data_IF_467434856828
#
_entry.id   IF_467434856828
#
_cell.length_a   1.000
_cell.length_b   1.000
_cell.length_c   1.000
_cell.angle_alpha   90.00
_cell.angle_beta   90.00
_cell.angle_gamma   90.00
#
_symmetry.space_group_name_H-M   'P 1'
#
loop_
_entity.id
_entity.type
_entity.pdbx_description
1 polymer ?
#
# COMPACT_ATOMS: atom_id res chain seq x y z
N UNK A 1 38.80 29.73 32.55
CA UNK A 1 39.52 28.52 32.75
C UNK A 1 39.06 27.44 31.46
N UNK A 2 40.40 26.61 30.88
CA UNK A 2 40.13 25.42 30.32
C UNK A 2 39.49 25.31 29.17
N UNK A 3 39.90 25.80 27.83
CA UNK A 3 39.75 25.32 26.72
C UNK A 3 39.47 24.00 26.91
N UNK A 4 38.47 23.20 26.90
CA UNK A 4 38.18 21.66 27.03
C UNK A 4 37.94 21.82 25.49
N UNK A 5 38.60 20.08 24.85
CA UNK A 5 38.53 19.84 23.76
C UNK A 5 37.29 19.67 22.98
N UNK A 6 36.51 19.86 21.59
CA UNK A 6 35.28 19.64 21.26
C UNK A 6 34.86 18.28 21.66
N UNK A 7 33.72 18.26 23.01
CA UNK A 7 32.82 16.90 22.49
C UNK A 7 32.80 16.86 21.31
N UNK A 8 33.16 15.50 20.79
CA UNK A 8 32.43 14.89 19.66
C UNK A 8 30.91 14.84 20.19
N UNK A 9 30.31 14.26 18.95
CA UNK A 9 28.90 13.41 18.97
C UNK A 9 29.05 12.13 18.26
N UNK A 10 28.19 11.36 19.06
CA UNK A 10 28.24 9.77 18.40
C UNK A 10 26.74 10.04 17.67
N UNK A 11 26.49 9.58 16.25
CA UNK A 11 25.46 8.98 16.16
C UNK A 11 24.95 7.67 15.87
N UNK A 12 23.82 7.78 16.46
CA UNK A 12 23.53 6.22 17.02
C UNK A 12 22.44 5.57 16.49
N UNK A 13 22.77 5.16 15.06
CA UNK A 13 21.67 4.34 13.91
C UNK A 13 20.68 2.96 14.90
N UNK A 14 19.97 3.10 15.12
CA UNK A 14 18.87 1.61 14.83
C UNK A 14 17.62 1.43 13.84
N UNK A 15 17.79 0.36 13.90
CA UNK A 15 16.92 -0.60 12.44
C UNK A 15 16.77 -0.20 11.50
N UNK A 16 18.28 0.03 11.17
CA UNK A 16 18.40 0.86 9.25
C UNK A 16 18.60 2.06 9.09
N UNK A 17 18.87 2.22 8.33
CA UNK A 17 19.16 3.97 7.82
C UNK A 17 17.85 4.48 6.95
N UNK A 18 17.59 5.73 7.22
CA UNK A 18 16.19 6.60 7.00
C UNK A 18 15.96 6.33 5.31
N UNK A 19 14.69 6.01 5.05
CA UNK A 19 14.86 6.82 3.75
C UNK A 19 14.48 8.43 3.45
N UNK A 20 15.13 8.69 2.21
CA UNK A 20 15.83 9.69 1.91
C UNK A 20 14.45 10.96 1.90
N UNK A 21 13.39 10.65 1.86
CA UNK A 21 12.17 11.33 1.33
C UNK A 21 11.08 11.81 3.35
N UNK A 22 11.64 11.08 4.23
CA UNK A 22 11.48 11.28 5.77
C UNK A 22 11.63 12.05 6.45
N UNK A 23 10.96 12.93 7.82
CA UNK A 23 11.82 13.03 8.58
C UNK A 23 12.71 12.68 9.69
N UNK A 24 12.71 11.43 9.11
CA UNK A 24 13.96 11.06 9.93
C UNK A 24 15.38 11.07 8.84
N UNK A 25 15.41 11.48 7.54
CA UNK A 25 16.38 12.08 6.94
C UNK A 25 16.49 13.60 7.10
N UNK A 26 15.51 13.92 7.20
CA UNK A 26 15.89 15.47 7.32
C UNK A 26 16.42 15.87 9.23
N UNK A 27 16.15 14.94 9.74
CA UNK A 27 16.85 15.43 11.08
C UNK A 27 18.38 15.10 11.48
N UNK A 28 18.40 13.48 10.01
CA UNK A 28 20.11 13.20 10.19
C UNK A 28 20.58 14.11 9.37
N UNK A 29 20.27 15.17 8.66
CA UNK A 29 20.96 16.26 7.59
C UNK A 29 21.18 17.42 8.59
N UNK A 30 20.22 17.73 9.40
CA UNK A 30 20.00 19.02 9.92
C UNK A 30 21.02 18.70 11.08
N UNK A 31 21.23 17.63 11.98
CA UNK A 31 22.70 16.73 12.63
C UNK A 31 23.97 17.10 11.90
N UNK A 32 24.06 17.05 10.93
CA UNK A 32 25.40 16.43 10.46
C UNK A 32 25.79 17.92 9.58
N UNK A 33 24.54 18.40 9.05
CA UNK A 33 25.28 20.26 8.74
C UNK A 33 25.82 21.17 10.38
N UNK A 34 24.71 21.08 11.14
CA UNK A 34 24.95 21.90 12.37
C UNK A 34 26.58 21.10 12.92
N UNK A 35 27.12 20.31 12.86
CA UNK A 35 28.06 19.51 13.34
C UNK A 35 29.25 19.58 12.60
N UNK A 36 28.91 19.78 11.28
CA UNK A 36 30.28 20.55 10.02
C UNK A 36 30.20 21.75 10.33
N UNK A 37 29.11 22.78 10.63
CA UNK A 37 28.99 24.13 10.91
C UNK A 37 29.64 24.81 11.76
N UNK A 38 29.74 23.82 13.07
CA UNK A 38 30.26 24.16 14.66
C UNK A 38 32.10 23.29 14.64
N UNK A 39 32.03 22.77 13.29
CA UNK A 39 33.90 22.17 14.17
C UNK A 39 33.72 20.87 14.87
N UNK A 40 32.32 20.43 14.92
CA UNK A 40 31.86 18.94 15.76
C UNK A 40 32.17 17.82 15.39
N UNK A 41 33.87 16.87 15.58
CA UNK A 41 33.70 16.07 14.95
C UNK A 41 32.29 14.81 15.17
N UNK A 42 32.24 13.88 14.03
CA UNK A 42 30.52 13.32 14.21
C UNK A 42 31.61 11.49 14.09
N UNK A 43 31.20 10.96 15.05
CA UNK A 43 31.35 9.69 14.87
C UNK A 43 29.37 8.95 14.77
N UNK A 44 29.64 7.63 13.15
CA UNK A 44 28.55 7.21 13.10
C UNK A 44 28.59 5.69 13.17
N UNK A 45 27.65 5.48 14.05
CA UNK A 45 27.45 3.67 14.78
C UNK A 45 26.36 3.11 14.47
N UNK A 46 26.20 1.97 14.55
CA UNK A 46 24.70 0.93 14.76
C UNK A 46 24.68 0.38 15.73
N UNK A 47 23.29 -0.18 16.06
CA UNK A 47 23.16 -0.89 16.95
C UNK A 47 21.75 -1.42 16.67
N UNK A 48 21.32 -2.70 17.36
CA UNK A 48 20.24 -3.60 17.35
C UNK A 48 19.40 -3.32 18.58
N UNK A 49 20.19 -2.47 19.07
CA UNK A 49 19.19 -1.95 20.32
C UNK A 49 17.82 -1.00 20.38
N UNK A 50 16.54 -1.19 20.29
CA UNK A 50 15.66 -0.32 20.62
C UNK A 50 15.74 1.02 21.38
N UNK A 51 15.77 2.03 20.69
CA UNK A 51 16.09 3.35 21.55
C UNK A 51 14.74 3.68 22.34
N UNK A 52 14.63 3.15 23.71
CA UNK A 52 14.01 3.83 24.17
C UNK A 52 13.73 5.29 24.36
N UNK A 53 12.92 5.65 23.45
CA UNK A 53 11.97 7.27 23.58
C UNK A 53 12.40 8.35 22.95
N UNK A 54 12.94 7.28 21.79
CA UNK A 54 13.27 7.82 20.24
C UNK A 54 11.77 7.72 19.07
N UNK A 55 11.60 9.00 18.32
CA UNK A 55 10.64 9.23 17.41
C UNK A 55 11.52 8.80 16.25
N UNK A 56 12.77 9.27 16.35
CA UNK A 56 13.73 9.06 14.69
C UNK A 56 14.36 7.36 14.95
N UNK A 57 14.99 6.89 13.86
CA UNK A 57 16.17 6.02 13.94
C UNK A 57 17.20 6.35 13.95
N UNK A 58 17.18 7.05 15.07
CA UNK A 58 19.01 7.28 15.39
C UNK A 58 18.38 8.37 17.07
N UNK A 59 19.79 8.57 17.35
CA UNK A 59 19.83 9.50 18.16
C UNK A 59 21.41 9.71 18.56
N UNK A 60 21.47 10.81 19.12
CA UNK A 60 22.82 11.81 19.60
C UNK A 60 23.24 11.71 20.81
N UNK A 61 24.37 10.82 21.24
CA UNK A 61 25.03 10.83 22.31
C UNK A 61 26.30 12.21 22.16
N UNK A 62 26.30 12.59 23.30
CA UNK A 62 27.47 13.79 23.52
C UNK A 62 28.55 13.85 24.29
N UNK A 63 29.97 13.36 24.15
CA UNK A 63 31.24 12.99 24.35
C UNK A 63 31.59 11.28 25.02
N UNK A 64 32.47 11.24 25.22
CA UNK A 64 33.21 9.78 25.34
C UNK A 64 32.23 9.10 26.34
N UNK A 65 31.34 9.79 27.43
CA UNK A 65 30.58 9.65 28.60
C UNK A 65 29.24 9.30 28.19
N UNK A 66 28.57 7.89 27.67
CA UNK A 66 27.64 7.70 27.04
C UNK A 66 26.73 7.84 27.90
N UNK A 67 26.98 9.14 28.71
CA UNK A 67 25.39 9.56 29.98
C UNK A 67 24.27 10.29 29.31
N UNK A 68 24.86 10.92 28.47
CA UNK A 68 23.63 12.15 27.37
C UNK A 68 23.46 11.89 26.54
N UNK A 69 21.83 11.68 25.96
CA UNK A 69 21.40 11.44 24.87
C UNK A 69 20.38 12.36 24.31
N UNK A 70 20.54 12.68 23.17
CA UNK A 70 19.75 13.29 22.24
C UNK A 70 18.57 12.87 21.72
N UNK A 71 17.45 13.23 21.34
CA UNK A 71 16.34 12.01 20.50
C UNK A 71 16.07 12.83 19.80
N UNK A 72 15.79 14.35 19.55
CA UNK A 72 15.25 15.78 18.85
C UNK A 72 16.47 15.95 17.98
N UNK A 73 16.59 16.56 16.74
CA UNK A 73 17.48 17.10 16.07
C UNK A 73 17.48 18.04 16.17
N UNK A 74 16.48 19.00 16.31
CA UNK A 74 16.37 20.65 16.46
C UNK A 74 17.07 20.40 18.01
N UNK A 75 16.86 19.67 18.79
CA UNK A 75 17.61 19.88 19.97
C UNK A 75 19.53 20.20 19.80
N UNK A 76 19.89 18.62 19.34
CA UNK A 76 21.31 18.61 18.82
C UNK A 76 22.11 19.82 18.23
N UNK A 77 21.13 20.25 17.27
CA UNK A 77 21.23 21.81 16.87
C UNK A 77 21.13 23.05 17.75
N UNK A 78 20.60 23.08 18.23
CA UNK A 78 20.55 24.15 20.07
C UNK A 78 21.64 23.84 20.44
N UNK A 79 22.23 22.62 20.92
CA UNK A 79 23.57 22.10 21.27
C UNK A 79 24.40 22.91 20.94
N UNK A 80 24.21 22.39 19.63
CA UNK A 80 25.72 22.48 19.06
C UNK A 80 26.28 24.14 18.84
N UNK A 81 25.12 24.38 18.71
CA UNK A 81 25.50 26.14 18.55
C UNK A 81 25.29 27.35 19.41
N UNK A 82 25.50 26.24 21.02
CA UNK A 82 25.20 26.73 21.88
C UNK A 82 23.88 27.93 22.04
N UNK A 83 22.90 27.69 21.70
CA UNK A 83 21.57 28.79 21.38
C UNK A 83 20.95 29.28 22.77
N UNK A 84 21.29 28.74 23.54
CA UNK A 84 21.13 29.11 25.39
C UNK A 84 22.08 30.68 25.76
N UNK A 85 23.05 30.49 24.91
CA UNK A 85 24.11 31.84 25.53
C UNK A 85 23.77 32.81 24.52
N UNK A 86 22.88 33.14 23.51
CA UNK A 86 22.68 34.00 22.99
C UNK A 86 21.96 34.93 23.84
N UNK A 87 21.94 36.44 22.91
CA UNK A 87 21.30 37.66 24.03
C UNK A 87 19.63 37.38 23.60
N UNK A 88 18.98 37.49 25.08
CA UNK A 88 17.31 37.14 25.07
C UNK A 88 16.64 37.42 23.77
N UNK A 89 16.63 38.55 23.22
CA UNK A 89 16.24 39.14 21.69
C UNK A 89 16.54 37.83 20.70
N UNK A 90 17.78 37.83 20.54
CA UNK A 90 18.35 36.58 19.58
C UNK A 90 18.11 35.32 19.61
N UNK A 91 17.82 34.32 20.82
CA UNK A 91 17.17 33.61 21.25
C UNK A 91 15.71 33.24 21.20
N UNK A 92 15.02 34.41 21.30
CA UNK A 92 13.59 34.16 21.04
C UNK A 92 13.59 34.19 19.33
N UNK A 93 13.92 35.16 18.57
CA UNK A 93 14.33 34.84 17.16
C UNK A 93 14.31 33.70 16.52
N UNK A 94 15.46 32.92 16.83
CA UNK A 94 15.70 31.82 16.64
C UNK A 94 14.64 31.09 17.21
N UNK A 95 14.39 30.88 18.37
CA UNK A 95 13.46 29.66 18.52
C UNK A 95 11.68 29.90 18.26
N UNK A 96 11.38 31.29 17.65
CA UNK A 96 10.64 31.24 16.69
C UNK A 96 10.87 30.33 15.33
N UNK A 97 11.91 30.44 14.76
CA UNK A 97 12.12 29.74 13.98
C UNK A 97 12.24 28.23 14.06
N UNK A 98 13.06 27.86 14.88
CA UNK A 98 12.47 26.38 15.17
C UNK A 98 11.15 25.84 15.24
N UNK A 99 10.50 26.51 15.94
CA UNK A 99 8.68 26.53 16.30
C UNK A 99 8.02 26.53 14.80
N UNK A 100 8.10 27.38 14.19
CA UNK A 100 7.70 27.43 12.63
C UNK A 100 8.15 26.48 12.03
N UNK A 101 9.48 25.93 12.05
CA UNK A 101 9.98 24.56 11.02
C UNK A 101 9.10 23.64 11.76
N UNK A 102 9.16 23.53 12.53
CA UNK A 102 8.65 22.27 13.37
C UNK A 102 6.92 22.20 13.30
N UNK A 103 6.30 23.13 13.05
CA UNK A 103 4.95 23.11 12.90
C UNK A 103 4.61 23.53 11.94
N UNK A 104 5.33 23.69 10.51
CA UNK A 104 5.17 24.21 9.54
C UNK A 104 5.69 23.01 8.46
N UNK A 105 6.86 23.36 7.91
CA UNK A 105 7.91 22.67 7.48
C UNK A 105 7.65 21.38 7.80
N UNK A 106 7.80 20.77 8.73
CA UNK A 106 7.67 19.29 9.07
C UNK A 106 6.53 18.48 9.16
N UNK A 107 5.68 19.46 9.09
CA UNK A 107 4.02 18.45 8.89
C UNK A 107 3.72 18.58 7.22
N UNK A 108 4.44 19.12 6.59
CA UNK A 108 3.52 19.11 5.09
C UNK A 108 4.33 17.29 4.49
N UNK A 109 3.73 16.84 3.34
CA UNK A 109 3.30 15.83 2.55
C UNK A 109 4.20 16.11 2.03
N UNK A 110 5.37 15.90 1.53
CA UNK A 110 6.35 16.36 0.62
C UNK A 110 6.00 15.78 -0.82
N UNK A 111 4.86 14.78 -0.75
CA UNK A 111 4.48 14.24 -2.32
C UNK A 111 3.29 15.30 -2.53
N UNK A 112 2.26 15.85 -1.61
CA UNK A 112 0.92 16.21 -1.82
C UNK A 112 1.16 17.81 -1.93
N UNK A 113 2.01 18.21 -0.67
CA UNK A 113 2.18 19.57 -0.21
C UNK A 113 3.06 20.63 -0.86
N UNK A 114 4.01 20.51 -1.95
CA UNK A 114 5.16 20.85 -2.54
C UNK A 114 5.41 21.90 -2.31
N UNK A 115 4.28 22.60 -3.49
CA UNK A 115 4.01 23.68 -3.46
C UNK A 115 3.79 25.18 -2.50
N UNK A 116 3.21 24.46 -1.87
CA UNK A 116 2.95 25.17 -0.30
C UNK A 116 3.86 24.82 0.45
N UNK A 117 4.38 23.87 0.53
CA UNK A 117 6.22 23.96 1.31
C UNK A 117 6.89 24.74 0.90
N UNK A 118 7.32 25.13 -0.29
CA UNK A 118 8.11 26.04 -0.95
C UNK A 118 7.78 26.74 -1.31
N UNK A 119 6.59 27.50 -1.50
CA UNK A 119 5.61 28.83 -1.00
C UNK A 119 5.78 29.36 0.48
N UNK A 120 6.07 28.44 1.43
CA UNK A 120 5.96 28.71 3.16
C UNK A 120 7.47 29.37 3.46
N UNK A 121 8.33 28.47 2.52
CA UNK A 121 9.83 28.49 3.08
C UNK A 121 10.30 29.64 2.29
N UNK A 122 9.98 29.98 0.82
CA UNK A 122 10.24 31.25 -0.07
C UNK A 122 10.06 32.65 1.28
N UNK A 123 8.71 32.51 1.72
CA UNK A 123 8.49 33.92 2.43
C UNK A 123 9.03 34.07 3.90
N UNK A 124 9.99 33.19 4.00
CA UNK A 124 10.90 33.06 5.26
C UNK A 124 12.11 33.12 5.06
N UNK A 125 12.88 32.32 3.99
CA UNK A 125 14.20 32.22 3.67
C UNK A 125 15.28 33.71 3.89
N UNK A 126 13.97 34.80 2.87
CA UNK A 126 15.08 35.99 3.01
C UNK A 126 15.19 36.56 4.28
N UNK A 127 14.62 36.07 5.66
CA UNK A 127 15.16 36.88 6.90
C UNK A 127 16.43 36.57 7.25
N UNK A 128 17.11 34.94 5.92
CA UNK A 128 18.24 34.27 6.72
C UNK A 128 19.27 35.28 6.43
N UNK A 129 20.33 34.88 6.83
CA UNK A 129 22.29 35.50 6.89
C UNK A 129 22.45 35.54 5.30
N UNK A 130 23.20 36.64 4.98
CA UNK A 130 23.52 36.50 3.80
C UNK A 130 25.08 36.36 3.18
N UNK A 131 25.32 36.28 4.28
CA UNK A 131 27.12 36.14 4.51
C UNK A 131 28.05 34.84 4.17
N UNK A 132 27.19 33.57 3.96
CA UNK A 132 28.26 32.16 3.13
C UNK A 132 28.06 31.21 4.97
N UNK A 133 27.59 31.94 6.03
CA UNK A 133 27.59 30.96 7.05
C UNK A 133 26.77 30.23 6.82
N UNK A 134 26.32 28.49 7.93
CA UNK A 134 25.26 28.14 8.04
C UNK A 134 25.21 28.38 9.53
N UNK A 135 23.87 29.05 9.80
CA UNK A 135 23.37 28.94 11.02
C UNK A 135 22.43 28.00 11.49
N UNK A 136 21.94 28.40 13.23
CA UNK A 136 21.37 27.16 13.48
C UNK A 136 19.79 27.22 12.81
N UNK A 137 19.09 28.31 12.25
CA UNK A 137 18.04 27.97 11.81
C UNK A 137 18.51 27.97 10.44
N UNK A 138 19.03 28.18 9.54
CA UNK A 138 19.38 27.33 8.11
C UNK A 138 20.20 26.11 8.26
N UNK A 139 20.59 25.39 9.39
CA UNK A 139 20.92 23.89 9.47
C UNK A 139 19.05 23.09 9.68
N UNK A 140 18.41 23.66 10.16
CA UNK A 140 16.90 23.13 10.78
C UNK A 140 15.71 23.25 9.63
N UNK A 141 16.18 24.20 8.68
CA UNK A 141 15.37 24.20 7.31
C UNK A 141 16.05 23.82 6.03
N UNK A 142 17.23 23.35 6.28
CA UNK A 142 17.45 23.28 5.04
C UNK A 142 17.47 21.50 5.05
N UNK A 143 18.18 20.75 6.35
CA UNK A 143 17.46 19.50 6.11
C UNK A 143 15.83 19.15 6.27
N UNK A 144 15.35 20.09 6.98
CA UNK A 144 13.06 19.62 6.39
C UNK A 144 13.34 19.80 4.47
N UNK A 145 14.09 20.87 3.94
CA UNK A 145 13.63 21.34 2.90
C UNK A 145 14.37 20.89 1.87
N UNK A 146 15.45 19.47 2.23
CA UNK A 146 16.60 19.57 1.11
C UNK A 146 16.17 18.43 0.48
N UNK A 147 15.70 17.25 0.68
CA UNK A 147 14.91 16.61 -0.18
C UNK A 147 13.99 16.97 -1.40
N UNK A 148 13.35 17.75 -0.82
CA UNK A 148 12.57 18.59 -1.98
C UNK A 148 13.24 19.61 -2.91
N UNK A 149 14.08 20.19 -2.71
CA UNK A 149 15.23 21.44 -3.31
C UNK A 149 15.91 20.72 -3.92
N UNK A 150 16.97 19.16 -3.91
CA UNK A 150 17.42 18.71 -4.36
C UNK A 150 16.94 18.16 -5.42
N UNK A 151 15.68 17.72 -5.40
CA UNK A 151 15.00 17.00 -6.67
C UNK A 151 13.54 17.52 -7.05
N UNK A 152 13.87 19.05 -7.16
CA UNK A 152 12.91 19.90 -7.46
C UNK A 152 13.11 20.25 -8.94
N UNK A 153 12.69 20.08 -10.02
CA UNK A 153 12.60 20.38 -11.27
C UNK A 153 13.23 22.33 -11.59
N UNK A 154 14.13 22.53 -12.19
CA UNK A 154 14.95 24.10 -12.13
C UNK A 154 13.45 24.92 -12.47
N UNK A 155 13.05 24.45 -13.06
CA UNK A 155 11.56 25.30 -13.68
C UNK A 155 10.40 25.32 -12.67
N UNK A 156 10.61 24.32 -11.68
CA UNK A 156 9.68 24.94 -10.20
C UNK A 156 10.33 25.46 -9.38
N UNK A 157 11.67 25.52 -9.54
CA UNK A 157 12.21 26.37 -8.44
C UNK A 157 12.06 27.97 -8.76
N UNK A 158 12.07 27.78 -10.54
CA UNK A 158 12.15 29.58 -10.36
C UNK A 158 10.78 30.39 -10.42
N UNK A 159 9.80 29.55 -9.81
CA UNK A 159 8.95 30.44 -9.17
C UNK A 159 9.21 31.17 -7.87
N UNK A 160 10.12 30.27 -7.15
CA UNK A 160 10.81 30.36 -5.79
C UNK A 160 12.13 31.50 -5.77
N UNK A 161 12.51 32.47 -6.13
CA UNK A 161 14.20 33.07 -6.48
C UNK A 161 14.34 33.55 -4.98
N UNK A 162 13.60 33.59 -4.03
CA UNK A 162 14.68 33.70 -2.94
C UNK A 162 14.81 32.63 -1.94
N UNK A 163 14.43 31.54 -1.94
CA UNK A 163 14.54 29.91 -1.74
C UNK A 163 16.08 29.53 -2.74
N UNK A 164 15.23 29.76 -4.01
CA UNK A 164 16.68 29.01 -5.21
C UNK A 164 17.58 29.56 -5.01
N UNK A 165 17.83 31.30 -4.51
CA UNK A 165 19.43 31.43 -4.24
C UNK A 165 19.34 31.21 -3.11
N UNK A 166 18.93 31.30 -1.49
CA UNK A 166 19.25 30.44 -0.34
C UNK A 166 19.76 29.30 -0.63
N UNK A 167 18.71 28.45 -1.48
CA UNK A 167 19.58 26.73 -1.04
C UNK A 167 20.67 26.76 -1.79
N UNK A 168 21.21 27.66 -3.45
CA UNK A 168 22.18 27.41 -4.14
C UNK A 168 23.69 27.79 -2.83
N UNK A 169 23.53 28.97 -2.18
CA UNK A 169 24.26 29.20 -0.99
C UNK A 169 24.10 28.18 -0.24
N UNK A 170 23.39 28.11 0.48
CA UNK A 170 23.64 26.71 1.23
C UNK A 170 24.24 24.98 1.00
N UNK A 171 24.09 24.89 -0.25
CA UNK A 171 24.43 23.79 -0.55
C UNK A 171 26.38 24.20 -0.83
N UNK A 172 26.38 25.11 -1.43
CA UNK A 172 27.40 25.48 -1.68
C UNK A 172 28.82 25.66 -0.06
N UNK A 173 28.16 25.89 0.49
CA UNK A 173 29.20 25.91 2.07
C UNK A 173 29.48 24.80 2.64
N UNK A 174 30.46 24.83 2.83
CA UNK A 174 31.63 24.02 3.42
C UNK A 174 31.47 23.12 4.01
N UNK A 175 30.10 23.57 4.97
CA UNK A 175 29.72 22.53 6.32
C UNK A 175 28.79 22.13 5.56
N UNK A 176 27.66 22.05 4.57
CA UNK A 176 26.89 21.33 3.80
C UNK A 176 27.54 20.06 2.82
N UNK A 177 28.93 20.48 1.96
CA UNK A 177 29.52 20.16 1.51
C UNK A 177 30.28 18.85 2.27
N UNK A 178 30.92 19.10 2.90
CA UNK A 178 31.43 18.25 4.38
C UNK A 178 30.34 16.95 4.78
N UNK A 179 29.04 17.35 4.92
CA UNK A 179 27.71 16.71 5.70
C UNK A 179 27.46 15.80 4.55
N UNK A 180 27.18 16.22 3.19
CA UNK A 180 26.31 15.55 2.30
C UNK A 180 27.28 13.76 1.97
N UNK A 181 28.18 13.88 1.84
CA UNK A 181 28.71 12.19 1.45
C UNK A 181 28.31 11.24 2.88
N UNK A 182 28.35 11.94 4.00
CA UNK A 182 27.80 11.30 5.69
C UNK A 182 26.50 10.79 5.42
N UNK A 183 26.05 12.20 4.81
CA UNK A 183 24.42 12.05 4.93
C UNK A 183 23.59 10.53 4.05
N UNK A 184 24.52 10.71 2.75
CA UNK A 184 24.10 9.90 1.49
C UNK A 184 24.67 8.44 2.28
N UNK A 185 25.85 7.92 2.91
CA UNK A 185 26.26 6.95 3.07
C UNK A 185 25.20 6.34 3.90
N UNK A 186 24.37 7.09 5.12
CA UNK A 186 23.43 6.67 5.73
C UNK A 186 21.98 6.55 6.26
N UNK A 187 21.36 7.10 4.61
CA UNK A 187 20.37 7.04 4.12
C UNK A 187 20.13 5.80 3.26
N UNK A 188 18.53 5.35 3.24
CA UNK A 188 18.01 4.55 2.08
C UNK A 188 17.63 5.32 0.63
N UNK A 189 18.21 5.59 -0.58
CA UNK A 189 17.84 6.16 -1.70
C UNK A 189 16.63 5.79 -1.80
N UNK A 190 15.65 6.60 -2.08
CA UNK A 190 14.02 6.59 -2.73
C UNK A 190 14.75 6.14 -4.67
N UNK A 191 13.78 5.14 -5.08
CA UNK A 191 14.15 5.80 -6.53
C UNK A 191 13.20 6.78 -6.89
N UNK A 192 13.24 7.72 -7.00
CA UNK A 192 12.69 8.81 -8.15
C UNK A 192 12.80 8.21 -8.85
N UNK A 193 11.09 7.47 -9.42
CA UNK A 193 11.01 7.14 -10.93
C UNK A 193 10.78 8.34 -11.87
N UNK A 194 12.13 8.20 -12.62
CA UNK A 194 12.27 8.94 -13.71
C UNK A 194 11.02 9.02 -14.47
N UNK A 195 10.67 10.45 -14.94
CA UNK A 195 9.40 10.48 -15.66
C UNK A 195 9.69 9.62 -17.11
N UNK A 196 9.36 8.62 -17.76
CA UNK A 196 9.07 7.64 -18.62
C UNK A 196 9.28 9.06 -20.19
N UNK A 197 10.71 8.71 -20.74
CA UNK A 197 10.84 8.90 -21.74
C UNK A 197 10.99 8.59 -23.20
N UNK A 198 10.90 8.27 -24.28
CA UNK A 198 11.54 7.57 -25.14
C UNK A 198 12.92 7.31 -25.14
N UNK A 199 13.85 7.57 -24.29
CA UNK A 199 15.29 7.67 -24.48
C UNK A 199 15.78 6.68 -23.10
N UNK A 200 14.64 6.37 -21.98
CA UNK A 200 14.78 5.96 -20.43
C UNK A 200 14.07 4.63 -20.55
N UNK A 201 13.16 4.62 -21.47
CA UNK A 201 12.38 3.09 -21.71
C UNK A 201 13.36 2.35 -22.72
N UNK A 202 13.20 1.13 -22.23
CA UNK A 202 13.34 -0.09 -22.94
C UNK A 202 12.48 -0.42 -23.82
N UNK A 203 11.95 0.17 -24.37
CA UNK A 203 10.74 0.12 -25.48
C UNK A 203 12.15 -0.47 -26.91
N UNK A 204 11.25 -1.63 -26.82
CA UNK A 204 12.17 -2.35 -28.49
C UNK A 204 10.28 -1.49 -29.78
N UNK A 205 10.91 -0.47 -30.27
CA UNK A 205 10.08 0.10 -31.41
C UNK A 205 9.46 -0.39 -32.43
N UNK A 206 9.93 -1.43 -32.55
CA UNK A 206 10.19 -3.03 -33.77
C UNK A 206 8.95 -3.90 -32.95
N UNK A 207 8.78 -3.34 -31.80
CA UNK A 207 7.69 -4.90 -31.44
C UNK A 207 6.42 -4.11 -30.76
N UNK A 208 5.24 -3.89 -32.16
CA UNK A 208 3.89 -3.41 -31.68
C UNK A 208 3.26 -4.49 -31.18
N UNK A 209 2.53 -4.05 -30.25
CA UNK A 209 1.72 -5.43 -29.76
C UNK A 209 0.56 -5.56 -30.38
N UNK A 210 0.61 -6.87 -31.69
CA UNK A 210 -0.53 -6.82 -31.91
C UNK A 210 -1.49 -7.95 -31.34
N UNK A 211 -2.57 -7.88 -30.98
CA UNK A 211 -3.57 -8.74 -30.60
C UNK A 211 -4.98 -8.78 -31.82
N UNK A 212 -4.97 -9.66 -31.88
CA UNK A 212 -5.84 -10.56 -33.04
C UNK A 212 -7.23 -11.73 -32.35
N UNK A 213 -8.20 -10.55 -31.51
CA UNK A 213 -9.59 -11.43 -30.88
C UNK A 213 -9.93 -12.51 -32.25
N UNK A 214 -9.67 -12.71 -33.40
CA UNK A 214 -10.54 -13.40 -34.30
C UNK A 214 -9.44 -14.71 -34.07
N UNK A 215 -8.18 -14.88 -33.41
CA UNK A 215 -7.51 -15.66 -34.24
C UNK A 215 -7.48 -16.99 -33.10
N UNK A 216 -7.75 -17.85 -33.82
CA UNK A 216 -7.73 -19.29 -32.90
C UNK A 216 -6.68 -19.82 -32.44
N UNK A 217 -6.38 -19.67 -31.14
CA UNK A 217 -4.83 -20.01 -30.71
C UNK A 217 -4.82 -21.06 -30.02
N UNK A 218 -4.35 -22.29 -30.90
CA UNK A 218 -3.73 -23.90 -30.40
C UNK A 218 -2.59 -23.85 -30.39
N UNK A 219 -2.08 -25.18 -29.15
CA UNK A 219 -0.47 -25.27 -29.06
C UNK A 219 0.38 -25.31 -30.19
N UNK A 220 1.01 -25.16 -30.65
CA UNK A 220 2.55 -25.16 -31.28
C UNK A 220 3.03 -25.93 -31.15
N UNK A 221 3.59 -27.22 -31.65
CA UNK A 221 4.95 -28.04 -31.10
C UNK A 221 6.15 -27.00 -31.55
N UNK A 222 7.31 -27.50 -30.27
CA UNK A 222 8.50 -26.95 -30.28
C UNK A 222 8.54 -25.45 -29.76
N UNK A 223 7.52 -24.61 -29.77
CA UNK A 223 7.12 -23.45 -29.28
C UNK A 223 6.77 -23.48 -27.85
N UNK A 224 6.85 -22.00 -26.98
CA UNK A 224 6.52 -22.39 -25.75
C UNK A 224 5.16 -21.91 -25.97
N UNK A 225 3.74 -22.67 -25.17
CA UNK A 225 2.90 -22.51 -25.32
C UNK A 225 2.54 -22.15 -23.63
N UNK A 226 1.84 -20.88 -23.26
CA UNK A 226 1.26 -20.80 -22.55
C UNK A 226 -0.24 -20.50 -22.24
N UNK A 227 -0.90 -21.39 -21.15
CA UNK A 227 -2.26 -20.71 -21.20
C UNK A 227 -2.36 -19.87 -19.90
N UNK A 228 -3.10 -18.45 -19.78
CA UNK A 228 -3.46 -18.03 -19.02
C UNK A 228 -4.83 -17.83 -18.55
N UNK A 229 -4.84 -17.94 -16.92
CA UNK A 229 -6.34 -18.06 -16.30
C UNK A 229 -6.70 -16.79 -15.58
N UNK A 230 -7.18 -15.78 -15.42
CA UNK A 230 -8.22 -15.12 -13.90
C UNK A 230 -9.24 -15.74 -13.64
N UNK A 231 -8.55 -15.55 -12.35
CA UNK A 231 -10.06 -15.99 -11.42
C UNK A 231 -11.03 -15.30 -11.88
N UNK A 232 -12.46 -16.47 -11.99
CA UNK A 232 -13.53 -16.22 -12.38
C UNK A 232 -13.82 -15.23 -11.42
N UNK A 233 -14.61 -14.10 -11.98
CA UNK A 233 -15.58 -13.38 -10.94
C UNK A 233 -16.79 -13.63 -10.82
N UNK A 234 -17.45 -13.37 -9.78
CA UNK A 234 -18.66 -14.06 -9.46
C UNK A 234 -19.76 -12.60 -10.17
N UNK A 235 -20.63 -13.26 -10.53
CA UNK A 235 -21.21 -12.41 -11.74
C UNK A 235 -22.59 -11.65 -10.77
N UNK A 236 -22.93 -11.63 -9.35
CA UNK A 236 -23.62 -11.40 -8.80
C UNK A 236 -23.70 -9.76 -8.19
N UNK A 237 -22.41 -9.16 -8.85
CA UNK A 237 -21.95 -8.12 -7.96
C UNK A 237 -21.36 -7.03 -9.28
N UNK A 238 -20.98 -5.83 -9.25
CA UNK A 238 -20.28 -4.74 -9.85
C UNK A 238 -18.92 -5.00 -9.41
N UNK A 239 -17.91 -5.34 -10.16
CA UNK A 239 -16.23 -5.81 -9.96
C UNK A 239 -15.91 -4.27 -9.30
N UNK A 240 -14.78 -4.43 -8.08
CA UNK A 240 -14.51 -2.78 -8.01
C UNK A 240 -13.07 -3.26 -8.33
N UNK A 241 -11.94 -1.84 -7.89
CA UNK A 241 -10.85 -2.14 -8.52
C UNK A 241 -9.60 -3.48 -7.73
N UNK A 242 -10.06 -3.68 -6.47
CA UNK A 242 -9.59 -4.52 -5.72
C UNK A 242 -10.01 -6.08 -6.76
N UNK A 243 -11.27 -6.16 -7.25
CA UNK A 243 -11.23 -7.45 -7.94
C UNK A 243 -10.35 -7.64 -9.30
N UNK A 244 -10.32 -6.30 -9.85
CA UNK A 244 -9.43 -5.82 -11.15
C UNK A 244 -8.23 -5.62 -11.12
N UNK A 245 -7.26 -5.17 -10.03
CA UNK A 245 -5.99 -5.44 -9.91
C UNK A 245 -5.40 -6.52 -9.25
N UNK A 246 -6.08 -7.58 -8.20
CA UNK A 246 -5.68 -8.75 -8.05
C UNK A 246 -5.97 -9.82 -8.74
N UNK A 247 -6.08 -9.98 -10.03
CA UNK A 247 -6.59 -10.91 -11.24
C UNK A 247 -7.05 -10.59 -12.26
N UNK A 248 -7.41 -9.84 -12.56
CA UNK A 248 -7.85 -9.72 -14.55
C UNK A 248 -6.85 -8.64 -15.06
N UNK A 249 -6.56 -7.50 -14.27
CA UNK A 249 -5.26 -6.92 -15.25
C UNK A 249 -3.91 -7.36 -14.21
N UNK A 250 -3.87 -8.05 -13.18
CA UNK A 250 -2.84 -8.73 -13.07
C UNK A 250 -2.40 -9.69 -14.28
N UNK A 251 -3.29 -10.29 -14.53
CA UNK A 251 -3.16 -11.43 -15.66
C UNK A 251 -3.05 -10.87 -17.33
N UNK A 252 -3.50 -9.75 -17.72
CA UNK A 252 -3.42 -9.24 -18.85
C UNK A 252 -2.14 -8.18 -18.73
N UNK A 253 -1.65 -7.99 -17.75
CA UNK A 253 0.11 -7.32 -18.08
C UNK A 253 0.90 -8.43 -18.17
N UNK A 254 0.70 -9.49 -17.55
CA UNK A 254 1.76 -10.43 -18.27
C UNK A 254 1.23 -11.49 -19.38
N UNK A 255 0.12 -11.20 -19.35
CA UNK A 255 -0.52 -11.91 -21.33
C UNK A 255 0.22 -10.76 -22.21
N UNK A 256 0.05 -9.55 -22.16
CA UNK A 256 0.81 -8.60 -23.02
C UNK A 256 2.43 -8.79 -23.08
N UNK A 257 2.85 -9.03 -21.78
CA UNK A 257 3.81 -9.21 -21.93
C UNK A 257 4.76 -10.57 -23.13
N UNK A 258 4.04 -11.59 -22.70
CA UNK A 258 4.12 -13.25 -23.09
C UNK A 258 4.00 -12.47 -24.38
N UNK A 259 3.01 -12.02 -24.87
CA UNK A 259 2.72 -12.11 -26.35
C UNK A 259 3.86 -11.64 -27.07
N UNK A 260 3.85 -9.98 -26.52
CA UNK A 260 5.50 -9.20 -26.68
C UNK A 260 6.27 -9.88 -27.20
N UNK A 261 6.74 -11.04 -25.86
CA UNK A 261 7.92 -12.28 -26.31
C UNK A 261 7.92 -12.84 -27.23
N UNK A 262 6.98 -13.06 -27.94
CA UNK A 262 6.46 -13.99 -29.18
C UNK A 262 6.14 -15.36 -28.95
N UNK A 263 5.60 -15.38 -27.38
CA UNK A 263 4.99 -16.83 -27.34
C UNK A 263 3.68 -17.42 -27.54
N UNK A 264 3.96 -18.45 -27.62
CA UNK A 264 1.55 -18.72 -28.29
C UNK A 264 0.90 -18.58 -26.90
N UNK A 265 -0.17 -17.43 -26.56
CA UNK A 265 -0.49 -17.16 -25.66
C UNK A 265 -1.74 -17.06 -25.65
N UNK A 266 -2.63 -17.77 -24.90
CA UNK A 266 -3.86 -18.23 -24.62
C UNK A 266 -4.27 -17.58 -23.29
N UNK A 267 -5.03 -16.20 -23.10
CA UNK A 267 -5.40 -15.78 -22.25
C UNK A 267 -7.30 -15.74 -22.02
N UNK A 268 -7.76 -16.37 -20.99
CA UNK A 268 -8.98 -16.83 -20.97
C UNK A 268 -9.94 -16.35 -19.69
N UNK A 269 -10.78 -16.09 -19.44
CA UNK A 269 -11.39 -15.84 -17.95
C UNK A 269 -12.92 -16.15 -18.22
N UNK A 270 -13.73 -15.57 -17.59
CA UNK A 270 -15.56 -15.76 -17.76
C UNK A 270 -16.10 -15.61 -16.28
N UNK A 271 -17.37 -15.19 -16.28
CA UNK A 271 -18.12 -15.27 -15.06
C UNK A 271 -18.37 -16.70 -14.44
N UNK A 272 -18.57 -16.09 -13.23
CA UNK A 272 -18.81 -17.58 -12.02
C UNK A 272 -20.33 -16.98 -12.00
N UNK A 273 -21.22 -18.08 -12.02
CA UNK A 273 -22.52 -17.90 -12.01
C UNK A 273 -23.54 -18.53 -11.62
N UNK A 274 -23.26 -19.95 -10.83
CA UNK A 274 -23.92 -20.81 -9.76
C UNK A 274 -23.75 -20.85 -8.77
N UNK A 275 -24.55 -21.31 -7.43
CA UNK A 275 -24.63 -20.94 -6.21
C UNK A 275 -25.65 -20.14 -5.88
N UNK A 276 -26.00 -19.96 -4.42
CA UNK A 276 -26.77 -20.02 -3.84
C UNK A 276 -27.19 -18.29 -3.77
N UNK A 277 -25.89 -17.36 -3.66
CA UNK A 277 -25.97 -16.08 -3.67
C UNK A 277 -26.72 -15.57 -5.10
N UNK A 278 -26.68 -16.20 -6.19
CA UNK A 278 -27.03 -16.27 -7.11
C UNK A 278 -29.04 -16.24 -6.98
N UNK A 279 -29.08 -17.21 -6.69
CA UNK A 279 -30.57 -17.69 -6.07
C UNK A 279 -31.52 -16.38 -5.76
N UNK A 280 -30.49 -16.35 -4.33
CA UNK A 280 -30.95 -14.91 -3.23
C UNK A 280 -31.09 -14.00 -3.69
N UNK A 281 -29.80 -13.13 -5.24
CA UNK A 281 -30.19 -12.21 -5.50
C UNK A 281 -31.17 -11.96 -6.27
N UNK A 282 -31.68 -12.84 -7.48
CA UNK A 282 -32.49 -13.15 -8.11
C UNK A 282 -33.52 -13.12 -7.70
N UNK A 283 -34.24 -13.72 -6.31
CA UNK A 283 -35.51 -13.60 -5.51
C UNK A 283 -35.75 -12.04 -5.18
N UNK A 284 -34.42 -11.46 -4.41
CA UNK A 284 -34.26 -10.32 -4.40
C UNK A 284 -35.05 -9.31 -5.26
N UNK A 285 -34.06 -9.21 -6.88
CA UNK A 285 -34.54 -8.28 -7.40
C UNK A 285 -36.00 -9.02 -8.15
N UNK A 286 -36.37 -10.02 -8.16
CA UNK A 286 -37.67 -10.62 -8.87
C UNK A 286 -37.73 -11.18 -10.15
N UNK A 287 -36.58 -11.31 -10.35
CA UNK A 287 -36.38 -11.74 -11.61
C UNK A 287 -35.44 -13.25 -11.52
N UNK A 288 -35.42 -14.21 -12.73
CA UNK A 288 -34.88 -15.35 -12.99
C UNK A 288 -33.22 -15.24 -12.52
N UNK A 289 -32.33 -16.61 -12.16
CA UNK A 289 -31.11 -16.95 -12.27
C UNK A 289 -30.56 -16.17 -13.32
N UNK A 290 -30.95 -16.97 -14.22
CA UNK A 290 -30.48 -16.24 -15.84
C UNK A 290 -30.32 -14.92 -16.28
N UNK A 291 -31.82 -14.23 -16.20
CA UNK A 291 -31.82 -12.76 -16.04
C UNK A 291 -30.71 -12.42 -15.74
N UNK A 292 -30.47 -12.38 -14.07
CA UNK A 292 -29.65 -12.04 -13.52
C UNK A 292 -28.26 -12.30 -13.69
N UNK A 293 -27.88 -13.34 -14.04
CA UNK A 293 -26.71 -13.43 -14.66
C UNK A 293 -26.32 -12.75 -16.00
N UNK A 294 -27.59 -13.01 -16.93
CA UNK A 294 -27.10 -12.38 -18.09
C UNK A 294 -27.11 -11.05 -18.29
N UNK A 295 -27.76 -10.10 -17.30
CA UNK A 295 -27.57 -8.28 -16.52
C UNK A 295 -26.22 -8.34 -16.51
N UNK A 296 -25.78 -8.97 -15.37
CA UNK A 296 -24.15 -8.61 -14.91
C UNK A 296 -23.16 -9.37 -15.67
N UNK A 297 -23.50 -10.55 -16.78
CA UNK A 297 -22.11 -10.64 -17.44
C UNK A 297 -21.59 -9.85 -18.15
N UNK A 298 -23.48 -8.63 -18.91
CA UNK A 298 -22.92 -7.74 -19.91
C UNK A 298 -21.93 -6.36 -19.24
N UNK A 299 -22.61 -6.11 -17.55
CA UNK A 299 -21.53 -4.75 -16.89
C UNK A 299 -20.16 -5.63 -16.68
N UNK A 300 -19.43 -6.80 -16.46
CA UNK A 300 -18.79 -7.36 -16.33
C UNK A 300 -17.63 -7.15 -17.24
N UNK A 301 -18.47 -7.65 -18.67
CA UNK A 301 -17.76 -7.57 -20.07
C UNK A 301 -18.03 -5.71 -20.43
N UNK A 302 -18.40 -4.93 -20.30
CA UNK A 302 -18.31 -3.76 -20.36
C UNK A 302 -16.99 -2.83 -19.75
N UNK A 303 -17.24 -3.61 -18.17
CA UNK A 303 -15.86 -2.48 -17.56
C UNK A 303 -14.52 -3.54 -18.33
N UNK A 304 -14.67 -4.91 -18.05
CA UNK A 304 -13.25 -5.18 -18.72
C UNK A 304 -12.71 -4.65 -20.28
N UNK A 305 -14.03 -4.44 -21.21
CA UNK A 305 -13.75 -3.48 -22.52
C UNK A 305 -13.33 -2.47 -22.22
N UNK A 306 -14.03 -1.48 -21.16
CA UNK A 306 -13.49 -0.52 -21.38
C UNK A 306 -11.70 -0.16 -20.09
N UNK A 307 -11.52 -1.15 -19.33
CA UNK A 307 -10.13 -1.26 -18.61
C UNK A 307 -9.08 -2.12 -20.02
N UNK A 308 -9.46 -1.82 -21.32
CA UNK A 308 -8.99 -2.60 -22.44
C UNK A 308 -8.05 -3.85 -21.91
N UNK A 309 -9.16 -4.78 -21.33
CA UNK A 309 -8.52 -6.40 -20.96
C UNK A 309 -8.07 -6.88 -22.28
N UNK A 310 -7.28 -7.62 -22.42
CA UNK A 310 -7.12 -8.56 -23.78
C UNK A 310 -7.37 -9.84 -23.84
N UNK A 311 -8.55 -10.14 -23.16
CA UNK A 311 -9.24 -11.67 -23.03
C UNK A 311 -8.85 -12.12 -24.28
N UNK A 312 -8.40 -13.26 -24.57
CA UNK A 312 -8.94 -14.10 -25.75
C UNK A 312 -10.60 -14.88 -25.76
N UNK A 313 -10.84 -15.32 -25.02
CA UNK A 313 -11.99 -15.83 -24.80
C UNK A 313 -12.37 -14.72 -23.00
N UNK A 314 -13.50 -14.11 -23.39
CA UNK A 314 -14.42 -14.39 -21.95
C UNK A 314 -15.98 -14.63 -21.81
N UNK A 315 -15.55 -15.94 -21.29
CA UNK A 315 -16.39 -16.96 -20.70
C UNK A 315 -17.82 -16.53 -19.68
N UNK A 316 -18.54 -17.78 -19.72
CA UNK A 316 -19.60 -18.21 -18.72
C UNK A 316 -19.41 -19.77 -17.94
N UNK A 317 -20.03 -19.58 -16.67
CA UNK A 317 -19.54 -21.08 -16.27
C UNK A 317 -21.43 -22.10 -16.90
N UNK A 318 -22.37 -21.10 -17.02
CA UNK A 318 -23.78 -21.73 -16.92
C UNK A 318 -23.72 -21.42 -18.92
N UNK A 319 -23.45 -23.27 -18.80
CA UNK A 319 -23.10 -23.63 -20.62
C UNK A 319 -23.56 -24.94 -20.20
N UNK A 320 -23.54 -25.82 -21.55
CA UNK A 320 -24.17 -27.35 -21.83
C UNK A 320 -22.43 -27.37 -21.98
N UNK A 321 -21.66 -26.96 -21.95
CA UNK A 321 -20.35 -27.76 -22.07
C UNK A 321 -19.93 -27.90 -20.95
N UNK A 322 -20.30 -26.95 -19.74
CA UNK A 322 -19.73 -27.10 -18.25
C UNK A 322 -20.63 -28.21 -17.78
N UNK A 323 -21.78 -28.80 -18.06
CA UNK A 323 -22.50 -29.56 -17.38
C UNK A 323 -21.90 -30.95 -18.04
N UNK A 324 -21.60 -31.74 -19.51
CA UNK A 324 -20.82 -32.16 -20.00
C UNK A 324 -19.13 -32.26 -19.66
N UNK A 325 -18.45 -31.39 -19.25
CA UNK A 325 -17.27 -31.89 -18.52
C UNK A 325 -17.29 -31.83 -17.50
N UNK A 326 -17.85 -31.03 -16.36
CA UNK A 326 -18.33 -31.47 -15.08
C UNK A 326 -18.66 -32.96 -14.58
N UNK A 327 -19.57 -33.23 -15.42
CA UNK A 327 -20.08 -34.32 -15.42
C UNK A 327 -19.27 -35.82 -15.46
N UNK A 328 -18.71 -35.38 -16.87
CA UNK A 328 -17.49 -36.06 -17.06
C UNK A 328 -16.14 -36.71 -16.37
N UNK A 329 -15.86 -35.09 -15.82
CA UNK A 329 -14.90 -35.41 -14.47
C UNK A 329 -15.34 -36.22 -13.25
N UNK A 330 -16.44 -35.97 -12.85
CA UNK A 330 -17.44 -36.25 -11.70
C UNK A 330 -17.57 -37.90 -11.99
N UNK A 331 -17.54 -38.66 -13.53
CA UNK A 331 -18.28 -39.78 -13.03
C UNK A 331 -16.71 -40.94 -13.20
N UNK A 332 -15.86 -40.14 -14.18
CA UNK A 332 -14.06 -40.54 -13.62
C UNK A 332 -13.63 -40.67 -12.13
N UNK A 333 -13.86 -39.66 -11.54
CA UNK A 333 -13.59 -39.61 -9.82
C UNK A 333 -14.55 -40.69 -9.29
N UNK A 334 -15.62 -40.46 -9.67
CA UNK A 334 -16.42 -41.48 -8.79
C UNK A 334 -16.38 -43.44 -9.24
N UNK A 335 -16.19 -43.28 -10.46
CA UNK A 335 -15.48 -44.75 -11.20
C UNK A 335 -14.24 -45.06 -10.42
N UNK A 336 -13.46 -44.13 -10.12
CA UNK A 336 -11.96 -44.59 -9.55
C UNK A 336 -12.13 -44.84 -7.98
N UNK A 337 -13.22 -44.70 -7.47
CA UNK A 337 -13.24 -44.32 -6.08
C UNK A 337 -13.19 -43.67 -5.25
N UNK A 338 -13.01 -42.38 -5.70
CA UNK A 338 -12.62 -41.03 -5.35
C UNK A 338 -13.89 -39.81 -4.86
N UNK A 339 -14.95 -40.60 -4.54
CA UNK A 339 -16.11 -39.97 -4.13
C UNK A 339 -16.95 -40.74 -2.90
N UNK A 340 -17.57 -40.56 -2.23
CA UNK A 340 -17.97 -40.79 -0.98
C UNK A 340 -19.06 -40.54 -0.39
N UNK A 341 -20.27 -41.29 -0.59
CA UNK A 341 -21.22 -40.46 -0.16
C UNK A 341 -21.28 -40.72 1.45
N UNK A 342 -22.08 -39.36 2.11
CA UNK A 342 -21.92 -39.02 3.48
C UNK A 342 -23.11 -39.06 3.83
N UNK A 343 -24.04 -39.06 4.84
CA UNK A 343 -25.73 -38.41 5.18
C UNK A 343 -24.99 -37.67 6.08
N UNK A 344 -25.84 -36.02 6.50
CA UNK A 344 -25.77 -35.11 7.00
C UNK A 344 -26.82 -34.36 7.26
N UNK A 345 -27.10 -34.17 8.80
CA UNK A 345 -28.59 -33.66 9.29
C UNK A 345 -28.30 -32.43 8.84
N UNK A 346 -30.15 -31.54 8.00
CA UNK A 346 -29.68 -30.21 8.06
C UNK A 346 -30.77 -29.63 8.29
N UNK A 347 -30.89 -28.24 8.35
CA UNK A 347 -32.43 -27.47 8.64
C UNK A 347 -32.76 -27.71 7.41
N UNK A 348 -33.83 -27.86 7.70
CA UNK A 348 -35.00 -27.75 6.05
C UNK A 348 -36.26 -27.23 6.69
N UNK A 349 -36.77 -25.64 6.08
CA UNK A 349 -38.05 -25.38 6.42
C UNK A 349 -38.99 -25.94 5.45
N UNK A 350 -40.19 -26.67 6.42
CA UNK A 350 -41.47 -27.21 5.64
C UNK A 350 -42.31 -26.13 4.75
N UNK A 351 -42.02 -25.32 5.14
CA UNK A 351 -43.12 -23.91 4.15
C UNK A 351 -42.34 -23.34 3.35
N UNK A 352 -41.00 -23.48 3.16
CA UNK A 352 -40.47 -22.95 1.74
C UNK A 352 -39.88 -24.30 1.15
N UNK A 353 -39.68 -25.21 1.75
CA UNK A 353 -39.74 -26.60 1.11
C UNK A 353 -38.24 -26.80 0.35
N UNK A 354 -37.41 -26.29 1.38
CA UNK A 354 -35.57 -26.46 1.08
C UNK A 354 -35.05 -26.36 2.64
N UNK A 355 -33.82 -26.95 1.85
CA UNK A 355 -32.79 -26.89 3.46
C UNK A 355 -31.97 -25.77 3.09
N UNK A 356 -31.97 -24.93 3.92
CA UNK A 356 -31.61 -23.56 4.72
C UNK A 356 -29.97 -23.83 4.33
N UNK A 357 -29.13 -22.89 4.13
CA UNK A 357 -27.70 -22.67 4.06
C UNK A 357 -27.79 -21.82 5.28
N UNK A 358 -26.39 -22.27 5.82
CA UNK A 358 -26.21 -21.10 7.03
C UNK A 358 -26.79 -19.66 7.78
N UNK A 359 -26.67 -19.09 6.16
CA UNK A 359 -26.86 -17.71 6.13
C UNK A 359 -28.63 -17.63 6.13
N UNK A 360 -29.45 -18.68 5.62
CA UNK A 360 -30.73 -18.44 5.93
C UNK A 360 -31.48 -19.01 7.53
N UNK A 361 -30.69 -19.46 8.05
CA UNK A 361 -31.03 -19.14 9.26
C UNK A 361 -30.19 -18.49 10.31
N UNK A 362 -31.31 -17.99 11.25
CA UNK A 362 -30.94 -17.49 12.57
C UNK A 362 -31.77 -17.82 13.61
N UNK A 363 -31.51 -17.39 14.88
CA UNK A 363 -31.96 -18.12 16.18
C UNK A 363 -30.67 -18.02 17.36
N UNK A 364 -31.10 -18.15 18.40
CA UNK A 364 -30.37 -18.26 19.79
C UNK A 364 -29.22 -18.33 19.99
N UNK A 365 -27.90 -17.71 19.74
CA UNK A 365 -26.69 -18.08 20.36
C UNK A 365 -26.32 -19.05 21.60
N UNK A 366 -26.39 -20.27 21.67
CA UNK A 366 -25.83 -21.52 22.33
C UNK A 366 -25.10 -21.08 24.24
N UNK A 367 -24.29 -19.63 23.45
CA UNK A 367 -23.27 -19.41 23.92
C UNK A 367 -23.15 -18.42 24.88
N UNK A 368 -23.61 -17.15 24.43
CA UNK A 368 -23.82 -15.98 24.75
C UNK A 368 -25.33 -15.24 24.47
N UNK A 369 -26.37 -16.06 24.60
CA UNK A 369 -27.92 -15.81 24.60
C UNK A 369 -28.22 -14.86 23.92
N UNK A 370 -27.16 -14.47 22.74
CA UNK A 370 -27.62 -13.64 21.73
C UNK A 370 -28.93 -13.77 20.95
N UNK A 371 -29.86 -13.31 20.40
CA UNK A 371 -31.12 -14.14 20.30
C UNK A 371 -31.04 -13.53 18.23
N UNK A 372 -29.87 -13.03 17.62
CA UNK A 372 -30.41 -12.96 16.28
C UNK A 372 -28.80 -13.75 15.94
N UNK A 373 -28.50 -14.53 16.71
CA UNK A 373 -26.65 -15.35 15.52
C UNK A 373 -27.88 -15.79 14.46
N UNK A 374 -26.25 -15.78 13.23
CA UNK A 374 -26.51 -16.61 12.60
C UNK A 374 -25.71 -17.45 11.76
N UNK A 375 -26.37 -18.98 11.57
CA UNK A 375 -25.83 -20.60 11.56
C UNK A 375 -24.57 -20.46 11.49
N UNK A 376 -23.78 -19.64 10.57
CA UNK A 376 -22.14 -19.82 10.61
C UNK A 376 -21.60 -19.52 11.76
N UNK A 377 -21.29 -18.30 12.60
CA UNK A 377 -21.20 -17.33 13.26
C UNK A 377 -22.22 -16.46 14.05
N UNK A 378 -21.71 -15.90 15.52
CA UNK A 378 -22.48 -15.34 16.48
C UNK A 378 -21.65 -13.76 16.46
N UNK A 379 -22.75 -12.52 15.96
CA UNK A 379 -21.87 -11.84 15.79
C UNK A 379 -21.33 -10.98 17.06
N UNK A 380 -22.08 -11.24 18.29
CA UNK A 380 -21.98 -10.86 19.62
C UNK A 380 -20.77 -11.36 19.72
N UNK A 381 -20.45 -12.37 19.84
CA UNK A 381 -19.35 -13.11 20.70
C UNK A 381 -18.25 -13.66 19.26
N UNK A 382 -18.09 -13.19 18.45
CA UNK A 382 -17.48 -13.67 17.42
C UNK A 382 -17.22 -15.50 17.18
N UNK A 383 -17.99 -16.19 17.65
CA UNK A 383 -17.83 -17.59 18.07
C UNK A 383 -18.66 -18.46 16.79
N UNK A 384 -17.94 -19.69 15.72
CA UNK A 384 -18.23 -20.25 15.04
C UNK A 384 -19.07 -21.03 15.32
N UNK A 385 -20.19 -21.61 14.66
CA UNK A 385 -21.37 -22.37 15.20
C UNK A 385 -21.96 -23.58 13.75
N UNK A 386 -22.16 -24.28 13.91
CA UNK A 386 -23.26 -25.01 13.20
C UNK A 386 -24.62 -24.37 13.30
N UNK A 387 -25.73 -24.76 11.91
CA UNK A 387 -26.86 -23.75 12.37
C UNK A 387 -27.82 -24.80 13.16
N UNK A 388 -27.28 -25.96 13.48
CA UNK A 388 -28.12 -26.91 14.07
C UNK A 388 -27.61 -26.93 16.17
N UNK A 389 -26.73 -26.16 15.66
CA UNK A 389 -26.41 -25.54 17.16
C UNK A 389 -27.35 -24.11 17.78
N UNK A 390 -27.67 -23.75 17.37
CA UNK A 390 -29.11 -22.41 17.28
C UNK A 390 -29.78 -22.90 18.56
N UNK A 391 -30.15 -22.11 19.46
CA UNK A 391 -31.37 -22.53 20.49
C UNK A 391 -32.63 -21.87 19.61
N UNK A 392 -34.01 -22.17 19.26
CA UNK A 392 -34.99 -21.74 18.81
C UNK A 392 -34.59 -20.79 16.89
N UNK A 393 -33.85 -21.87 16.23
CA UNK A 393 -33.61 -21.10 14.83
C UNK A 393 -34.91 -21.19 14.18
N UNK A 394 -35.09 -20.02 13.43
CA UNK A 394 -35.65 -19.82 12.60
C UNK A 394 -35.01 -19.39 11.48
N UNK A 395 -35.92 -19.73 10.00
CA UNK A 395 -35.76 -19.75 8.59
C UNK A 395 -36.32 -17.75 8.53
N UNK A 396 -34.92 -17.34 7.81
CA UNK A 396 -35.04 -15.92 7.63
C UNK A 396 -36.49 -15.69 6.45
N UNK A 397 -36.55 -16.42 5.98
CA UNK A 397 -37.21 -16.41 4.72
C UNK A 397 -38.78 -16.01 4.82
N UNK A 398 -39.20 -16.97 5.69
CA UNK A 398 -40.80 -17.09 6.42
C UNK A 398 -40.70 -17.26 8.25
N UNK A 399 -40.02 -16.93 8.76
CA UNK A 399 -39.96 -16.74 10.21
C UNK A 399 -40.10 -18.06 10.68
N UNK A 400 -40.71 -18.76 10.09
CA UNK A 400 -41.02 -20.06 10.59
C UNK A 400 -39.63 -21.54 11.45
N UNK A 401 -39.86 -21.84 12.47
CA UNK A 401 -39.22 -23.02 12.71
C UNK A 401 -38.48 -23.85 12.01
N UNK A 402 -37.24 -24.46 11.45
CA UNK A 402 -37.10 -25.69 10.38
C UNK A 402 -36.99 -26.48 11.40
N UNK A 403 -37.06 -27.28 10.81
CA UNK A 403 -36.83 -29.12 11.47
C UNK A 403 -35.53 -29.67 10.84
N UNK A 404 -35.32 -30.45 11.83
CA UNK A 404 -33.50 -31.56 11.17
C UNK A 404 -34.56 -32.34 10.52
N UNK A 405 -33.66 -32.60 9.14
CA UNK A 405 -33.58 -33.86 8.01
C UNK A 405 -32.54 -33.84 7.71
N UNK A 406 -32.53 -35.43 7.47
CA UNK A 406 -31.35 -35.75 6.83
C UNK A 406 -30.78 -35.86 5.65
N UNK A 407 -30.19 -35.29 4.72
CA UNK A 407 -29.72 -35.44 3.20
C UNK A 407 -28.40 -36.13 3.58
N UNK A 408 -28.17 -37.05 1.81
CA UNK A 408 -27.12 -37.26 1.58
C UNK A 408 -26.64 -36.13 0.72
N UNK A 409 -25.13 -36.21 0.59
CA UNK A 409 -24.37 -35.73 -0.05
C UNK A 409 -23.00 -36.66 -0.78
N UNK A 410 -22.54 -36.68 -2.36
CA UNK A 410 -21.77 -37.89 -2.59
C UNK A 410 -20.52 -36.96 -2.82
#
# INVERSE_FOLDING_TARGET
MTNSVPLGITLVQNLGAPAANTAAAAGLLKVLVAANATDTAVEVTSTNKAASGSKLPFWVVLGDSQQTKLYDANAVVRFLYKTGRLAPAEHIALEQLFEWEEKTLSLFDTEKDMNAMLAAADNKVGQFSNDGTVGAADAAVLGTMYFVLSNAKSSVLAAFPSLQQWFARQIASAAVTAALPIYAANIVKVLVREEPSLNNRCFNQDVEFSYDPSKKILPIEGVKNILITSALPYVNNVPHLGNIIGSTLSADVFARYSRIRGNNTLFICGTDEYGTATETKALEEGVSCRELCDKYYAVHKEAYEWFDLSFDQFGRTSTDKQTEIVQDIFHKMHANGFISEKTTSQLYCEKCSRFLADRFVEGTCPRCSYEDARGDQCDKCGNLLNATDLIDPRCKLDGNSPIIRDSSHL
#
